data_IF_612479824746
#
_entry.id   IF_612479824746
#
_cell.length_a   1.000
_cell.length_b   1.000
_cell.length_c   1.000
_cell.angle_alpha   90.00
_cell.angle_beta   90.00
_cell.angle_gamma   90.00
#
_symmetry.space_group_name_H-M   'P 1'
#
loop_
_entity.id
_entity.type
_entity.pdbx_description
1 polymer ?
#
# COMPACT_ATOMS: atom_id res chain seq x y z
N UNK A 1 8.52 -10.05 2.01
CA UNK A 1 6.90 -9.84 1.27
C UNK A 1 7.18 -8.83 0.00
N UNK A 2 5.76 -8.60 -0.55
CA UNK A 2 6.10 -6.87 -1.21
C UNK A 2 5.18 -6.29 -0.30
N UNK A 3 5.72 -4.85 -0.31
CA UNK A 3 5.16 -3.85 0.28
C UNK A 3 5.51 -2.35 0.08
N UNK A 4 4.32 -1.41 0.23
CA UNK A 4 4.93 0.35 -0.09
C UNK A 4 5.74 0.32 1.03
N UNK A 5 6.53 1.19 0.53
CA UNK A 5 7.62 1.95 1.30
C UNK A 5 6.97 2.58 2.39
N UNK A 6 7.29 2.65 4.01
CA UNK A 6 6.71 2.87 4.95
C UNK A 6 6.85 1.94 6.22
N UNK A 7 6.66 2.89 7.60
CA UNK A 7 6.99 2.20 8.63
C UNK A 7 6.77 2.65 10.13
N UNK A 8 6.63 2.78 10.98
CA UNK A 8 6.53 3.32 12.61
C UNK A 8 6.72 4.63 12.79
N UNK A 9 5.58 5.35 13.50
CA UNK A 9 5.65 6.74 13.23
C UNK A 9 7.02 6.86 14.61
N UNK A 10 7.59 7.82 14.48
CA UNK A 10 8.64 8.34 15.57
C UNK A 10 8.10 9.61 16.08
N UNK A 11 8.35 9.55 17.51
CA UNK A 11 7.75 11.34 18.04
C UNK A 11 8.26 12.48 17.64
N UNK A 12 9.19 12.58 16.71
CA UNK A 12 9.62 13.59 15.69
C UNK A 12 8.61 13.69 14.14
N UNK A 13 7.76 13.00 13.80
CA UNK A 13 7.19 12.75 12.90
C UNK A 13 5.99 13.82 13.09
N UNK A 14 6.07 14.67 12.00
CA UNK A 14 4.55 15.55 12.91
C UNK A 14 3.50 15.40 12.14
N UNK A 15 3.09 14.28 11.08
CA UNK A 15 2.02 14.31 10.70
C UNK A 15 2.37 12.46 10.10
N UNK A 16 1.44 12.11 9.36
CA UNK A 16 1.33 10.24 8.45
C UNK A 16 2.21 10.69 7.41
N UNK A 17 2.13 11.86 6.95
CA UNK A 17 2.43 12.37 5.52
C UNK A 17 4.53 12.25 6.08
N UNK A 18 4.80 13.09 6.77
CA UNK A 18 6.07 12.97 7.33
C UNK A 18 6.93 11.61 7.61
N UNK A 19 5.96 10.63 8.68
CA UNK A 19 6.46 9.36 8.72
C UNK A 19 6.39 8.42 7.55
N UNK A 20 5.75 8.99 6.51
CA UNK A 20 5.48 8.06 5.28
C UNK A 20 7.00 8.75 4.38
N UNK A 21 7.32 9.98 4.02
CA UNK A 21 8.10 10.08 3.50
C UNK A 21 9.93 10.15 4.03
N UNK A 22 9.88 10.03 4.96
CA UNK A 22 11.00 10.02 6.22
C UNK A 22 11.22 7.72 5.54
N UNK A 23 10.34 7.63 6.25
CA UNK A 23 10.31 5.99 5.87
C UNK A 23 10.83 5.87 4.36
N UNK A 24 10.26 6.42 3.24
CA UNK A 24 10.41 6.25 2.23
C UNK A 24 12.04 6.36 1.80
N UNK A 25 12.77 7.71 2.17
CA UNK A 25 13.83 8.03 2.42
C UNK A 25 14.75 6.77 2.93
N UNK A 26 14.20 6.63 4.32
CA UNK A 26 15.22 5.39 4.46
C UNK A 26 15.03 3.79 4.08
N UNK A 27 14.06 3.62 3.17
CA UNK A 27 14.11 2.22 2.55
C UNK A 27 14.46 1.93 1.47
N UNK A 28 14.47 3.45 0.26
CA UNK A 28 14.48 3.57 -1.10
C UNK A 28 15.15 4.54 -1.67
N UNK A 29 15.49 5.60 -0.65
CA UNK A 29 16.30 6.48 -1.14
C UNK A 29 15.19 7.94 -1.66
N UNK A 30 13.62 7.92 -1.65
CA UNK A 30 13.12 8.79 -2.04
C UNK A 30 13.46 9.97 -1.22
N UNK A 31 14.22 10.83 -1.99
CA UNK A 31 14.17 12.40 -1.64
C UNK A 31 12.83 12.89 -1.28
N UNK A 32 12.06 13.69 -0.22
CA UNK A 32 10.73 14.16 0.23
C UNK A 32 10.50 15.46 -0.38
N UNK A 33 11.60 15.87 -0.90
CA UNK A 33 11.78 17.21 -1.94
C UNK A 33 10.77 17.06 -3.50
N UNK A 34 10.91 15.27 -3.75
CA UNK A 34 10.11 15.28 -4.81
C UNK A 34 9.35 14.38 -5.28
N UNK A 35 8.64 14.62 -3.73
CA UNK A 35 7.20 14.03 -3.74
C UNK A 35 6.48 15.13 -3.22
N UNK A 36 5.24 15.24 -4.26
CA UNK A 36 4.19 16.19 -3.49
C UNK A 36 2.96 15.20 -2.68
N UNK A 37 2.85 15.42 -1.73
CA UNK A 37 1.57 14.51 -1.12
C UNK A 37 -0.05 15.17 -1.35
N UNK A 38 -0.53 14.17 -1.94
CA UNK A 38 -1.81 14.94 -2.55
C UNK A 38 -2.66 13.95 -1.66
N UNK A 39 -3.26 13.01 -0.89
CA UNK A 39 -4.10 12.97 0.21
C UNK A 39 -3.47 12.35 1.56
N UNK A 40 -3.89 11.64 2.10
CA UNK A 40 -3.99 10.67 3.10
C UNK A 40 -5.27 9.89 3.12
N UNK A 41 -5.22 8.17 2.80
CA UNK A 41 -6.46 7.75 2.78
C UNK A 41 -7.00 6.98 3.70
N UNK A 42 -8.39 6.45 4.09
CA UNK A 42 -8.54 5.80 5.25
C UNK A 42 -7.76 5.20 6.16
N UNK A 43 -7.57 4.88 7.21
CA UNK A 43 -6.64 3.98 8.04
C UNK A 43 -7.27 2.57 7.61
N UNK A 44 -6.39 1.52 7.14
CA UNK A 44 -6.53 0.32 7.23
C UNK A 44 -5.98 -0.48 8.48
N UNK A 45 -6.83 -2.03 8.49
CA UNK A 45 -5.77 -2.59 9.98
C UNK A 45 -4.90 -3.91 9.16
N UNK A 46 -4.00 -4.02 10.08
CA UNK A 46 -3.44 -5.10 9.45
C UNK A 46 -3.49 -6.31 10.45
N UNK A 47 -2.94 -7.65 9.78
CA UNK A 47 -3.56 -8.81 10.30
C UNK A 47 -2.87 -8.71 11.48
N UNK A 48 -2.09 -7.94 12.71
CA UNK A 48 -1.64 -7.71 13.48
C UNK A 48 -2.07 -6.66 14.33
N UNK A 49 -3.90 -6.34 14.23
CA UNK A 49 -4.40 -5.15 14.60
C UNK A 49 -3.35 -3.86 14.67
N UNK A 50 -2.33 -3.52 13.90
CA UNK A 50 -1.96 -2.27 13.87
C UNK A 50 -2.32 -1.30 12.60
N UNK A 51 -2.33 -0.20 13.49
CA UNK A 51 -3.00 0.94 12.35
C UNK A 51 -2.38 1.46 11.40
N UNK A 52 -3.00 1.17 10.22
CA UNK A 52 -1.58 1.49 8.69
C UNK A 52 -3.00 2.52 7.98
N UNK A 53 -1.86 4.41 7.86
CA UNK A 53 -2.36 5.07 7.17
C UNK A 53 -1.65 5.06 5.61
N UNK A 54 -2.31 5.06 4.83
CA UNK A 54 -1.93 5.13 3.28
C UNK A 54 -1.68 6.60 3.26
N UNK A 55 -0.33 6.91 2.80
CA UNK A 55 -0.17 8.34 2.15
C UNK A 55 -0.39 7.87 0.19
N UNK A 56 -0.67 9.44 -0.26
CA UNK A 56 -0.98 8.79 -1.99
C UNK A 56 0.01 9.85 -2.26
N UNK A 57 1.27 9.74 -3.25
CA UNK A 57 2.17 10.96 -2.75
C UNK A 57 2.66 10.92 -4.57
N UNK A 58 2.78 11.99 -5.42
CA UNK A 58 3.02 11.75 -6.96
C UNK A 58 4.54 12.17 -6.88
N UNK A 59 5.30 11.93 -7.53
CA UNK A 59 6.53 12.28 -8.17
C UNK A 59 6.09 13.47 -9.29
N UNK A 60 7.30 14.55 -8.30
CA UNK A 60 6.84 15.94 -9.37
C UNK A 60 8.00 15.47 -11.02
N UNK A 61 9.07 14.46 -10.49
CA UNK A 61 9.85 14.34 -11.52
C UNK A 61 10.04 12.78 -11.49
N UNK A 62 9.72 11.94 -12.07
CA UNK A 62 10.08 10.57 -12.32
C UNK A 62 11.18 10.31 -12.75
N UNK A 63 12.10 11.25 -13.31
CA UNK A 63 13.53 10.60 -13.88
C UNK A 63 14.55 11.25 -13.29
N UNK A 64 14.14 12.12 -11.57
CA UNK A 64 14.59 12.65 -10.76
C UNK A 64 14.84 11.46 -9.75
N UNK A 65 13.56 10.92 -9.48
CA UNK A 65 13.45 9.93 -8.79
C UNK A 65 14.49 8.70 -9.55
N UNK A 66 16.31 8.23 -8.84
CA UNK A 66 17.05 6.94 -8.65
C UNK A 66 16.60 5.80 -7.20
N UNK A 67 16.08 5.29 -7.53
CA UNK A 67 16.11 4.17 -6.22
C UNK A 67 17.12 4.01 -5.43
N UNK A 68 17.52 4.09 -4.37
CA UNK A 68 18.61 3.59 -3.70
C UNK A 68 18.07 2.53 -2.60
N UNK A 69 17.77 1.48 -3.04
CA UNK A 69 17.41 0.59 -1.25
C UNK A 69 18.27 0.50 -0.47
N UNK A 70 17.85 1.35 0.82
CA UNK A 70 18.92 0.01 1.95
C UNK A 70 18.36 -1.84 1.46
N UNK A 71 19.54 -1.86 1.85
CA UNK A 71 20.15 -3.31 1.89
C UNK A 71 19.62 -4.50 3.14
N UNK A 72 19.74 -3.97 4.27
CA UNK A 72 19.15 -4.09 5.58
C UNK A 72 17.69 -3.93 5.50
N UNK A 73 16.87 -3.88 5.06
CA UNK A 73 15.32 -3.44 4.73
C UNK A 73 14.67 -4.41 3.67
N UNK A 74 15.17 -3.64 2.48
CA UNK A 74 14.78 -3.93 0.72
C UNK A 74 15.60 -4.51 0.19
N UNK A 75 15.23 -5.71 -0.39
CA UNK A 75 15.65 -6.46 -1.46
C UNK A 75 15.62 -6.47 -2.76
N UNK A 76 14.41 -5.51 -3.26
CA UNK A 76 14.19 -5.04 -4.63
C UNK A 76 13.28 -4.38 -4.60
N UNK A 77 13.10 -3.01 -5.81
CA UNK A 77 12.22 -1.94 -5.78
C UNK A 77 11.83 -2.41 -7.13
N UNK A 78 10.82 -2.04 -7.77
CA UNK A 78 9.94 -1.76 -8.71
C UNK A 78 8.64 -1.33 -8.85
N UNK A 79 8.32 -0.74 -10.07
CA UNK A 79 7.09 -0.24 -10.00
C UNK A 79 6.19 -1.01 -10.92
N UNK A 80 5.04 -0.48 -11.01
CA UNK A 80 3.82 -1.56 -11.46
C UNK A 80 2.79 -0.27 -11.56
N UNK A 81 1.80 -0.97 -12.85
CA UNK A 81 0.52 0.52 -13.65
C UNK A 81 0.03 0.35 -12.36
N UNK A 82 -0.49 0.70 -11.82
CA UNK A 82 -1.68 1.42 -10.61
C UNK A 82 -2.80 0.98 -11.06
N UNK A 83 -3.70 1.20 -12.20
CA UNK A 83 -4.68 0.68 -12.90
C UNK A 83 -4.55 -1.11 -12.91
N UNK A 84 -3.73 -1.93 -12.83
CA UNK A 84 -3.99 -3.30 -12.29
C UNK A 84 -4.83 -3.67 -11.88
N UNK A 85 -4.61 -2.82 -10.19
CA UNK A 85 -4.98 -3.11 -9.09
C UNK A 85 -6.76 -3.15 -9.27
N UNK A 86 -7.25 -2.63 -10.33
CA UNK A 86 -9.04 -2.67 -10.30
C UNK A 86 -9.29 -3.35 -11.63
N UNK A 87 -8.15 -3.80 -12.22
CA UNK A 87 -8.56 -5.27 -13.57
C UNK A 87 -8.60 -6.56 -12.92
N UNK A 88 -9.66 -7.37 -13.19
CA UNK A 88 -9.29 -8.87 -13.03
C UNK A 88 -8.46 -9.48 -14.27
N UNK A 89 -7.58 -9.21 -14.24
CA UNK A 89 -6.13 -9.36 -14.96
C UNK A 89 -5.06 -10.26 -14.43
N UNK A 90 -4.61 -11.45 -14.52
CA UNK A 90 -3.51 -12.02 -13.46
C UNK A 90 -4.06 -11.74 -11.94
N UNK A 91 -5.25 -11.86 -11.71
CA UNK A 91 -5.50 -11.64 -10.41
C UNK A 91 -6.21 -13.08 -9.65
N UNK A 92 -5.77 -13.16 -9.02
CA UNK A 92 -6.43 -14.39 -8.10
C UNK A 92 -7.38 -14.02 -6.65
N UNK A 93 -8.42 -14.73 -6.03
CA UNK A 93 -8.24 -14.40 -4.80
C UNK A 93 -9.12 -15.19 -3.90
N UNK A 94 -8.91 -15.64 -2.75
CA UNK A 94 -8.92 -16.62 -1.62
C UNK A 94 -10.14 -16.08 -0.95
N UNK A 95 -11.29 -16.67 -0.43
CA UNK A 95 -11.84 -16.30 0.64
C UNK A 95 -11.48 -16.69 1.72
N UNK A 96 -11.75 -15.88 3.34
CA UNK A 96 -11.14 -15.81 4.21
C UNK A 96 -12.00 -15.60 5.46
N UNK A 97 -12.39 -16.18 6.64
CA UNK A 97 -13.20 -15.59 7.80
C UNK A 97 -12.12 -14.66 8.72
N UNK A 98 -12.56 -13.93 9.35
CA UNK A 98 -11.95 -13.18 10.32
C UNK A 98 -13.10 -12.79 11.00
N UNK A 99 -13.20 -13.46 12.54
CA UNK A 99 -14.33 -13.05 13.76
C UNK A 99 -16.06 -13.22 13.20
N UNK A 100 -16.04 -14.13 12.42
CA UNK A 100 -17.76 -14.83 11.71
C UNK A 100 -17.40 -13.74 10.55
N UNK A 101 -16.86 -13.18 9.92
CA UNK A 101 -17.05 -12.23 8.70
C UNK A 101 -16.71 -12.81 7.49
N UNK A 102 -16.55 -12.84 6.53
CA UNK A 102 -15.98 -13.41 4.61
C UNK A 102 -15.32 -12.58 4.29
N UNK A 103 -14.00 -12.35 3.75
CA UNK A 103 -13.49 -11.38 3.15
C UNK A 103 -12.77 -12.05 2.07
N UNK A 104 -12.31 -11.44 1.20
CA UNK A 104 -11.39 -11.50 -0.47
C UNK A 104 -10.30 -11.41 0.34
N UNK A 105 -9.15 -12.54 0.29
CA UNK A 105 -7.93 -11.91 -0.03
C UNK A 105 -7.21 -11.93 -1.46
N UNK A 106 -6.66 -10.67 -1.69
CA UNK A 106 -6.94 -10.53 -3.39
C UNK A 106 -5.12 -11.04 -3.63
N UNK A 107 -4.72 -11.79 -4.16
CA UNK A 107 -3.31 -11.63 -5.46
C UNK A 107 -2.75 -11.22 -6.60
N UNK A 108 -2.43 -10.52 -7.24
CA UNK A 108 -1.89 -10.31 -8.29
C UNK A 108 -0.64 -10.57 -8.49
N UNK A 109 -0.53 -11.01 -9.86
CA UNK A 109 0.54 -11.49 -10.22
C UNK A 109 1.17 -10.58 -11.16
N UNK A 110 2.46 -10.10 -10.70
CA UNK A 110 3.22 -9.32 -11.90
C UNK A 110 4.67 -9.79 -12.35
N UNK A 111 4.85 -9.40 -13.32
CA UNK A 111 6.13 -9.66 -13.80
C UNK A 111 6.85 -8.97 -14.43
N UNK A 112 8.03 -8.80 -14.15
CA UNK A 112 8.56 -7.42 -14.92
C UNK A 112 10.28 -7.93 -14.35
N UNK A 113 10.92 -7.36 -15.87
CA UNK A 113 12.69 -8.14 -16.07
C UNK A 113 12.76 -9.74 -15.53
N UNK A 114 11.82 -10.44 -16.15
CA UNK A 114 11.54 -11.79 -15.87
C UNK A 114 11.87 -12.25 -14.67
N UNK A 115 11.34 -11.24 -13.36
CA UNK A 115 11.37 -11.47 -12.16
C UNK A 115 9.72 -11.40 -12.04
N UNK A 116 9.09 -12.55 -11.18
CA UNK A 116 7.84 -12.65 -10.69
C UNK A 116 7.63 -12.23 -9.43
N UNK A 117 6.47 -11.06 -9.34
CA UNK A 117 6.13 -10.57 -7.96
C UNK A 117 4.45 -10.82 -7.72
N UNK A 118 4.66 -11.49 -5.97
CA UNK A 118 3.25 -11.35 -6.13
C UNK A 118 3.03 -10.62 -5.10
N UNK A 119 2.06 -9.21 -5.23
CA UNK A 119 1.30 -8.40 -4.30
C UNK A 119 -0.06 -8.91 -3.77
N UNK A 120 0.11 -9.25 -2.64
CA UNK A 120 -1.34 -9.40 -2.04
C UNK A 120 -1.42 -8.90 -0.37
N UNK A 121 -2.41 -9.50 0.48
CA UNK A 121 -2.70 -8.60 1.41
C UNK A 121 -2.92 -7.53 1.46
N UNK A 122 -2.87 -6.87 2.87
CA UNK A 122 -2.49 -5.26 3.17
C UNK A 122 -2.14 -4.44 1.92
N UNK A 123 -1.12 -4.94 1.21
CA UNK A 123 -0.96 -4.34 0.35
C UNK A 123 -1.35 -3.99 -1.24
N UNK A 124 -2.41 -5.45 -0.92
CA UNK A 124 -3.17 -5.40 -2.18
C UNK A 124 -4.23 -4.53 -2.22
N UNK A 125 -4.81 -4.50 -1.01
CA UNK A 125 -5.84 -3.92 -0.18
C UNK A 125 -5.72 -2.14 -0.51
N UNK A 126 -4.75 -1.92 -0.39
CA UNK A 126 -4.36 -0.49 -0.14
C UNK A 126 -3.97 0.21 -1.94
N UNK A 127 -3.88 -0.99 -2.44
CA UNK A 127 -3.44 -0.49 -4.31
C UNK A 127 -5.27 -0.31 -4.96
N UNK A 128 -5.88 -1.93 -4.05
CA UNK A 128 -7.07 -1.44 -4.87
C UNK A 128 -7.85 -0.73 -4.63
N UNK A 129 -8.15 0.14 -3.42
CA UNK A 129 -8.95 1.60 -3.14
C UNK A 129 -8.22 3.02 -3.35
N UNK A 130 -6.33 2.67 -3.67
CA UNK A 130 -5.66 3.94 -4.12
C UNK A 130 -6.01 4.02 -5.61
N UNK A 131 -6.22 2.51 -6.54
CA UNK A 131 -6.50 2.82 -7.74
C UNK A 131 -7.62 3.17 -7.93
N UNK A 132 -9.02 2.82 -7.12
CA UNK A 132 -10.19 3.37 -7.45
C UNK A 132 -10.85 4.33 -6.94
N UNK A 133 -10.12 5.14 -6.07
CA UNK A 133 -9.66 6.78 -5.86
C UNK A 133 -9.21 7.43 -7.31
N UNK A 134 -7.61 7.03 -7.14
CA UNK A 134 -7.14 7.58 -8.44
C UNK A 134 -8.30 7.72 -9.93
N UNK A 135 -8.86 6.76 -10.11
CA UNK A 135 -9.26 6.30 -11.63
C UNK A 135 -10.87 6.30 -11.60
N UNK A 136 -11.65 6.85 -10.27
CA UNK A 136 -12.41 7.41 -10.19
C UNK A 136 -13.63 5.85 -10.63
N UNK A 137 -13.38 4.85 -10.29
CA UNK A 137 -14.01 3.64 -10.59
C UNK A 137 -14.01 2.27 -9.79
N UNK A 138 -14.66 1.65 -9.28
CA UNK A 138 -14.80 0.57 -8.32
C UNK A 138 -13.73 -0.52 -9.22
N UNK A 139 -13.15 -1.76 -8.91
CA UNK A 139 -12.48 -2.66 -9.52
C UNK A 139 -13.46 -3.70 -10.23
N UNK A 140 -13.00 -4.38 -11.07
CA UNK A 140 -13.54 -5.12 -11.88
C UNK A 140 -13.93 -6.44 -11.42
N UNK A 141 -13.87 -6.44 -10.12
CA UNK A 141 -14.29 -7.71 -9.27
C UNK A 141 -14.65 -7.46 -7.93
N UNK A 142 -15.36 -8.47 -7.48
CA UNK A 142 -15.77 -8.35 -5.63
C UNK A 142 -14.92 -8.41 -5.02
N UNK A 143 -14.73 -6.90 -4.43
CA UNK A 143 -13.75 -6.42 -3.60
C UNK A 143 -13.64 -7.19 -2.07
N UNK A 144 -14.99 -7.50 -1.63
CA UNK A 144 -15.15 -8.14 -0.28
C UNK A 144 -14.19 -7.56 0.92
N UNK A 145 -13.74 -6.69 0.99
CA UNK A 145 -12.61 -6.06 1.72
C UNK A 145 -12.71 -6.43 3.57
N UNK A 146 -11.81 -6.71 4.52
CA UNK A 146 -11.89 -7.31 5.73
C UNK A 146 -12.61 -6.01 6.44
N UNK A 147 -13.80 -6.72 6.92
CA UNK A 147 -14.25 -5.80 7.94
C UNK A 147 -13.65 -5.55 9.10
N UNK A 148 -12.78 -4.80 9.50
CA UNK A 148 -12.10 -5.19 10.34
C UNK A 148 -12.50 -4.40 11.83
N UNK A 149 -12.95 -4.72 12.35
CA UNK A 149 -13.80 -3.83 13.68
C UNK A 149 -12.61 -3.55 14.63
N UNK A 150 -12.48 -2.38 14.82
CA UNK A 150 -11.37 -1.87 15.86
C UNK A 150 -12.54 -2.45 17.35
N UNK A 151 -11.92 -2.89 17.73
CA UNK A 151 -12.50 -3.18 19.55
C UNK A 151 -12.45 -1.80 19.92
N UNK A 152 -13.63 -1.13 20.03
CA UNK A 152 -13.55 0.34 20.47
C UNK A 152 -12.92 1.35 20.75
N UNK A 153 -12.69 1.78 19.92
CA UNK A 153 -12.78 3.38 20.17
C UNK A 153 -13.94 3.71 21.51
N UNK A 154 -13.23 3.44 22.42
CA UNK A 154 -14.39 4.15 23.70
C UNK A 154 -14.02 5.37 23.76
N UNK A 155 -14.96 6.20 23.58
CA UNK A 155 -14.75 7.79 23.20
C UNK A 155 -13.77 8.02 25.02
N UNK A 156 -12.74 8.19 25.32
CA UNK A 156 -11.79 9.18 26.12
C UNK A 156 -10.98 9.72 25.52
#
# INVERSE_FOLDING_TARGET
EVSLPGGKADEGDKDDGDTATREAKEEIGLDPSLVNIITVLEPFLSKHLLRVVPVIGVLNDRKAFKPTPNPAEVDAVFDAPLEMFIKDENRSAEEREWMGEKYLLHFFDYEIENKRYLIWGLTAGILIRAASVVYQRPPAFLEQSPKFKVPGLVDK
#
